data_IF_984285916617
#
_entry.id   IF_984285916617
#
_cell.length_a   1.000
_cell.length_b   1.000
_cell.length_c   1.000
_cell.angle_alpha   90.00
_cell.angle_beta   90.00
_cell.angle_gamma   90.00
#
_symmetry.space_group_name_H-M   'P 1'
#
loop_
_entity.id
_entity.type
_entity.pdbx_description
1 polymer ?
#
# COMPACT_ATOMS: atom_id res chain seq x y z
N UNK A 1 -7.48 2.40 -23.52
CA UNK A 1 -7.89 1.79 -22.70
C UNK A 1 -8.70 2.44 -21.35
N UNK A 2 -9.73 2.45 -21.37
CA UNK A 2 -10.53 2.56 -19.68
C UNK A 2 -10.06 1.77 -18.65
N UNK A 3 -9.21 2.42 -17.81
CA UNK A 3 -8.61 1.36 -16.94
C UNK A 3 -10.03 1.23 -15.85
N UNK A 4 -10.64 0.58 -15.82
CA UNK A 4 -12.05 0.28 -15.19
C UNK A 4 -11.75 -0.05 -13.50
N UNK A 5 -11.67 1.07 -12.79
CA UNK A 5 -11.19 1.28 -11.74
C UNK A 5 -12.09 0.24 -11.06
N UNK A 6 -11.55 -0.77 -10.32
CA UNK A 6 -12.09 -1.94 -9.87
C UNK A 6 -12.46 -1.90 -8.36
N UNK A 7 -12.12 -0.79 -7.71
CA UNK A 7 -12.36 -0.06 -6.53
C UNK A 7 -11.62 1.01 -6.05
N UNK A 8 -11.77 2.16 -5.55
CA UNK A 8 -11.30 2.77 -4.68
C UNK A 8 -11.31 2.41 -3.10
N UNK A 9 -11.09 3.02 -2.54
CA UNK A 9 -10.17 2.99 -1.26
C UNK A 9 -10.07 4.45 -0.81
N UNK A 10 -10.72 4.91 0.78
CA UNK A 10 -10.49 6.12 1.07
C UNK A 10 -9.93 5.80 2.70
N UNK A 11 -8.86 5.85 3.08
CA UNK A 11 -8.23 5.27 3.91
C UNK A 11 -7.51 7.10 4.90
N UNK A 12 -7.48 6.36 6.16
CA UNK A 12 -7.17 7.54 7.49
C UNK A 12 -5.75 7.35 7.76
N UNK A 13 -4.89 8.35 7.75
CA UNK A 13 -3.52 7.54 8.45
C UNK A 13 -3.31 6.30 9.72
N UNK A 14 -4.37 6.43 9.90
CA UNK A 14 -3.79 4.51 11.10
C UNK A 14 -4.57 3.77 9.77
N UNK A 15 -5.11 3.85 8.99
CA UNK A 15 -5.98 2.82 8.66
C UNK A 15 -4.31 2.90 7.52
N UNK A 16 -3.92 3.49 6.70
CA UNK A 16 -3.11 3.96 5.53
C UNK A 16 -1.60 2.92 6.49
N UNK A 17 -0.99 3.54 7.55
CA UNK A 17 -0.27 2.96 8.48
C UNK A 17 -0.27 1.24 8.57
N UNK A 18 -1.48 0.67 8.85
CA UNK A 18 -2.27 -0.31 8.79
C UNK A 18 -1.82 -1.23 8.03
N UNK A 19 -2.26 -0.84 6.88
CA UNK A 19 -2.74 -1.60 5.54
C UNK A 19 -0.66 -1.80 5.11
N UNK A 20 -0.01 -0.58 5.50
CA UNK A 20 1.27 -0.62 4.84
C UNK A 20 2.68 -2.22 5.77
N UNK A 21 1.42 -1.91 7.32
CA UNK A 21 2.40 -2.93 8.08
C UNK A 21 1.87 -4.15 7.69
N UNK A 22 0.59 -4.49 7.47
CA UNK A 22 0.14 -5.74 6.96
C UNK A 22 0.41 -6.39 5.58
N UNK A 23 0.48 -5.32 4.20
CA UNK A 23 1.77 -6.09 3.29
C UNK A 23 2.52 -6.47 3.12
N UNK A 24 3.50 -5.66 4.38
CA UNK A 24 4.74 -5.96 4.71
C UNK A 24 5.32 -7.48 5.36
N UNK A 25 4.36 -7.52 6.43
CA UNK A 25 4.03 -8.53 7.18
C UNK A 25 3.52 -9.57 6.31
N UNK A 26 2.40 -9.77 5.22
CA UNK A 26 2.43 -10.72 4.06
C UNK A 26 3.65 -10.67 3.30
N UNK A 27 3.87 -10.25 3.30
CA UNK A 27 5.29 -10.22 2.06
C UNK A 27 6.27 -11.10 2.45
N UNK A 28 6.89 -10.29 3.95
CA UNK A 28 7.71 -11.09 4.77
C UNK A 28 7.34 -12.93 4.82
N UNK A 29 5.84 -13.24 5.33
CA UNK A 29 5.32 -14.46 5.33
C UNK A 29 5.00 -15.20 4.23
N UNK A 30 5.16 -14.63 3.38
CA UNK A 30 4.31 -15.23 1.99
C UNK A 30 4.91 -16.87 1.83
N UNK A 31 4.07 -17.76 1.68
CA UNK A 31 4.08 -18.99 1.86
C UNK A 31 4.74 -19.57 1.06
N UNK A 32 4.17 -18.94 -0.52
CA UNK A 32 4.57 -19.29 -1.75
C UNK A 32 2.82 -18.69 -2.07
N UNK A 33 2.64 -19.02 -3.83
CA UNK A 33 1.23 -18.51 -4.06
C UNK A 33 1.69 -17.96 -5.79
N UNK A 34 0.96 -17.55 -6.42
CA UNK A 34 0.52 -16.68 -7.54
C UNK A 34 1.36 -15.50 -7.28
N UNK A 35 2.34 -15.65 -8.21
CA UNK A 35 3.37 -14.67 -8.47
C UNK A 35 2.86 -13.32 -8.96
N UNK A 36 1.85 -13.43 -9.33
CA UNK A 36 1.11 -11.79 -9.87
C UNK A 36 0.46 -11.46 -8.19
N UNK A 37 -0.16 -12.46 -7.41
CA UNK A 37 -0.17 -11.82 -6.02
C UNK A 37 0.69 -11.36 -5.22
N UNK A 38 2.04 -11.71 -5.21
CA UNK A 38 3.19 -11.20 -4.41
C UNK A 38 3.31 -9.75 -5.22
N UNK A 39 3.65 -9.92 -6.88
CA UNK A 39 3.73 -8.69 -7.56
C UNK A 39 2.61 -7.23 -7.07
N UNK A 40 1.36 -7.83 -7.11
CA UNK A 40 0.34 -6.51 -6.49
C UNK A 40 1.03 -6.25 -5.09
N UNK A 41 1.88 -7.25 -4.42
CA UNK A 41 1.89 -6.57 -2.83
C UNK A 41 2.76 -6.02 -3.11
N UNK A 42 4.24 -5.86 -3.30
CA UNK A 42 4.97 -5.49 -3.74
C UNK A 42 4.94 -3.65 -4.05
N UNK A 43 3.89 -3.82 -5.30
CA UNK A 43 3.70 -2.88 -5.48
C UNK A 43 2.42 -2.00 -4.99
N UNK A 44 1.72 -2.45 -4.21
CA UNK A 44 1.07 -1.72 -3.19
C UNK A 44 1.52 -1.23 -2.17
N UNK A 45 3.05 -2.10 -1.56
CA UNK A 45 3.65 -1.81 -0.59
C UNK A 45 4.30 -0.09 -0.75
N UNK A 46 4.65 -0.19 -2.12
CA UNK A 46 5.36 1.15 -2.64
C UNK A 46 4.48 2.25 -2.78
N UNK A 47 3.35 2.05 -3.06
CA UNK A 47 2.41 2.79 -3.30
C UNK A 47 1.84 3.71 -1.59
N UNK A 48 1.80 2.66 -0.63
CA UNK A 48 1.17 2.88 0.27
C UNK A 48 2.87 3.67 1.20
N UNK A 49 4.00 3.35 1.23
CA UNK A 49 4.98 4.03 1.17
C UNK A 49 5.11 5.27 0.88
N UNK A 50 4.48 5.35 -0.49
CA UNK A 50 4.61 6.68 -0.94
C UNK A 50 3.62 7.81 -0.11
N UNK A 51 2.60 7.26 -0.25
CA UNK A 51 1.61 8.13 0.59
C UNK A 51 1.56 8.74 1.82
N UNK A 52 2.31 7.44 2.47
CA UNK A 52 2.75 7.95 4.25
C UNK A 52 3.84 8.84 4.18
N UNK A 53 5.24 8.92 3.26
CA UNK A 53 5.63 9.98 3.24
C UNK A 53 5.34 11.47 2.58
N UNK A 54 4.66 11.27 1.80
CA UNK A 54 3.93 12.81 1.45
C UNK A 54 3.11 13.10 2.48
N UNK A 55 2.16 12.37 3.13
CA UNK A 55 1.61 12.77 4.48
C UNK A 55 2.59 13.15 5.74
N UNK A 56 3.86 12.92 5.51
CA UNK A 56 4.94 13.18 6.64
C UNK A 56 5.45 14.26 6.21
N UNK A 57 5.54 14.52 5.08
CA UNK A 57 6.16 15.75 4.71
C UNK A 57 5.14 17.31 4.64
N UNK A 58 4.60 16.75 3.92
CA UNK A 58 2.81 18.00 4.16
C UNK A 58 3.03 18.47 6.04
N UNK A 59 3.14 17.53 6.76
CA UNK A 59 2.59 17.78 8.24
C UNK A 59 4.26 18.49 8.81
N UNK A 60 5.14 18.42 8.29
CA UNK A 60 6.57 19.25 8.82
C UNK A 60 6.50 20.45 8.17
N UNK A 61 5.50 20.87 6.58
CA UNK A 61 5.60 22.26 6.56
C UNK A 61 3.83 23.30 7.11
N UNK A 62 3.42 22.42 7.71
CA UNK A 62 2.24 22.95 8.29
C UNK A 62 2.72 23.25 10.02
#
# INVERSE_FOLDING_TARGET
MNQDIAATFHLDLRALKLEYKTTCDALRNWPGGPVEEQEFLEYKKQELFRALVEQTYQSQLS
#
